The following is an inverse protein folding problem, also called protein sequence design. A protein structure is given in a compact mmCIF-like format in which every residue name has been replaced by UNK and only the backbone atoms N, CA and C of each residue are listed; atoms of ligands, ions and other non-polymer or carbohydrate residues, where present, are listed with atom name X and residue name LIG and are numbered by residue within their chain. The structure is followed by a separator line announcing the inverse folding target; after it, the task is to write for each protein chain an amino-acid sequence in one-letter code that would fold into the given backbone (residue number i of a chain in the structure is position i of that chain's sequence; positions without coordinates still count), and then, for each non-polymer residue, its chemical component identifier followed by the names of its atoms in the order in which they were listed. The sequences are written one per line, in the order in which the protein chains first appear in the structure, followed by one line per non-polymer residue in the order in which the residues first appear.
data_IF_484167228574
#
_entry.id   IF_484167228574
#
_cell.length_a   1.000
_cell.length_b   1.000
_cell.length_c   1.000
_cell.angle_alpha   90.00
_cell.angle_beta   90.00
_cell.angle_gamma   90.00
#
_symmetry.space_group_name_H-M   'P 1'
#
loop_
_entity.id
_entity.type
_entity.pdbx_description
1 polymer ?
#
# COMPACT_ATOMS: atom_id res chain seq x y z
N UNK A 1 9.19 -10.05 -5.17
CA UNK A 1 8.06 -9.52 -4.59
C UNK A 1 7.48 -10.50 -3.15
N UNK A 2 8.17 -10.06 -2.23
CA UNK A 2 8.27 -11.27 -1.06
C UNK A 2 6.58 -10.89 -0.21
N UNK A 3 5.84 -12.08 0.53
CA UNK A 3 4.73 -12.30 0.95
C UNK A 3 4.58 -10.58 1.95
N UNK A 4 5.98 -10.77 2.63
CA UNK A 4 5.68 -10.05 3.73
C UNK A 4 6.18 -8.26 3.12
N UNK A 5 6.49 -7.65 1.79
CA UNK A 5 6.65 -6.51 1.10
C UNK A 5 5.28 -6.33 0.31
N UNK A 6 4.59 -7.43 0.35
CA UNK A 6 2.85 -7.04 -0.61
C UNK A 6 1.90 -6.30 0.52
N UNK A 7 1.82 -7.16 1.60
CA UNK A 7 1.05 -7.29 3.03
C UNK A 7 1.79 -5.63 3.75
N UNK A 8 2.69 -5.69 3.66
CA UNK A 8 3.33 -4.33 4.55
C UNK A 8 2.92 -3.12 3.42
N UNK A 9 3.10 -3.34 2.01
CA UNK A 9 2.67 -2.00 1.16
C UNK A 9 1.28 -2.17 1.30
N UNK A 10 0.02 -3.03 1.32
CA UNK A 10 -1.63 -2.95 1.26
C UNK A 10 -1.70 -2.31 2.14
N UNK A 11 -1.15 -2.98 3.45
CA UNK A 11 -1.92 -1.90 4.86
C UNK A 11 -1.45 -0.73 5.14
N UNK A 12 -0.07 -0.12 4.17
CA UNK A 12 -0.22 1.28 4.02
C UNK A 12 -0.91 1.39 3.34
N UNK A 13 -0.70 1.43 2.36
CA UNK A 13 -1.55 2.06 1.42
C UNK A 13 -3.63 2.16 1.61
N UNK A 14 -3.84 1.22 1.83
CA UNK A 14 -5.25 0.79 2.43
C UNK A 14 -5.53 2.02 3.70
N UNK A 15 -4.80 1.85 4.44
CA UNK A 15 -4.79 2.72 5.84
C UNK A 15 -4.32 4.29 5.47
N UNK A 16 -3.80 4.50 4.57
CA UNK A 16 -3.39 6.15 4.51
C UNK A 16 -4.29 6.37 3.49
N UNK A 17 -5.49 5.35 2.53
CA UNK A 17 -6.15 5.91 2.08
C UNK A 17 -7.46 6.23 2.80
N UNK A 18 -7.72 4.84 3.64
CA UNK A 18 -8.83 5.35 5.18
C UNK A 18 -8.86 6.52 5.59
N UNK A 19 -7.83 6.87 6.39
CA UNK A 19 -7.34 7.76 7.04
C UNK A 19 -7.65 9.34 6.45
N UNK A 20 -7.25 9.35 4.88
CA UNK A 20 -7.31 10.99 4.15
C UNK A 20 -9.03 10.67 3.95
N UNK A 21 -9.47 9.60 3.37
CA UNK A 21 -11.16 9.77 3.24
C UNK A 21 -11.77 10.19 4.80
N UNK A 22 -11.72 9.35 5.71
CA UNK A 22 -12.31 9.65 6.66
C UNK A 22 -12.04 10.87 7.90
N UNK A 23 -10.69 11.46 7.12
CA UNK A 23 -10.10 13.24 7.82
C UNK A 23 -11.17 13.37 6.81
N UNK A 24 -11.54 13.57 5.75
CA UNK A 24 -11.62 15.18 4.59
C UNK A 24 -13.15 14.53 3.93
N UNK A 25 -13.53 13.44 3.98
CA UNK A 25 -14.91 13.12 3.42
C UNK A 25 -16.06 13.42 4.70
N UNK A 26 -15.42 12.46 5.97
CA UNK A 26 -16.72 12.25 6.92
C UNK A 26 -16.51 13.50 8.01
N UNK A 27 -15.46 14.07 7.83
CA UNK A 27 -14.68 15.40 8.83
C UNK A 27 -14.93 15.37 10.31
N UNK A 28 -14.36 13.61 10.49
CA UNK A 28 -14.26 13.23 12.02
C UNK A 28 -13.24 13.87 12.17
N UNK A 29 -12.24 14.60 12.06
CA UNK A 29 -11.37 15.31 12.51
C UNK A 29 -11.25 17.21 12.18
N UNK A 30 -12.63 17.21 12.04
CA UNK A 30 -12.47 18.64 12.07
C UNK A 30 -12.34 19.56 10.57
N UNK A 31 -12.10 18.84 9.61
CA UNK A 31 -11.66 19.27 8.25
C UNK A 31 -12.39 19.02 7.52
N UNK A 32 -13.12 19.82 7.29
CA UNK A 32 -14.27 19.65 6.10
C UNK A 32 -14.48 21.11 5.29
N UNK A 33 -13.31 21.79 5.00
CA UNK A 33 -12.59 22.91 4.09
C UNK A 33 -11.56 22.39 3.49
N UNK A 34 -12.28 22.89 2.02
CA UNK A 34 -11.50 22.87 0.90
C UNK A 34 -10.05 23.32 1.07
N UNK A 35 -9.81 24.23 2.27
CA UNK A 35 -8.35 24.76 2.08
C UNK A 35 -7.54 23.87 3.44
N UNK A 36 -8.33 22.62 4.01
CA UNK A 36 -7.19 21.56 4.97
C UNK A 36 -6.30 20.60 3.80
N UNK A 37 -6.92 20.31 2.62
CA UNK A 37 -6.55 19.43 1.94
C UNK A 37 -5.14 19.42 1.16
N UNK A 38 -4.34 18.65 1.69
CA UNK A 38 -2.96 18.44 1.53
C UNK A 38 -2.72 19.22 0.01
N UNK A 39 -2.31 19.93 -0.35
CA UNK A 39 -1.81 20.55 -1.76
C UNK A 39 -3.15 20.73 -2.50
N UNK A 40 -4.39 20.79 -2.01
CA UNK A 40 -5.67 21.18 -2.97
C UNK A 40 -5.92 19.82 -3.61
N UNK A 41 -5.84 18.67 -3.00
CA UNK A 41 -5.90 17.38 -3.50
C UNK A 41 -7.11 16.72 -3.07
N UNK A 42 -8.19 16.45 -4.32
CA UNK A 42 -9.36 16.34 -4.05
C UNK A 42 -9.35 14.94 -3.15
N UNK A 43 -10.38 14.55 -2.07
CA UNK A 43 -10.07 12.70 -1.41
C UNK A 43 -10.03 11.97 -2.81
N UNK A 44 -10.68 11.87 -3.51
CA UNK A 44 -10.78 11.56 -4.85
C UNK A 44 -9.63 10.95 -5.23
N UNK A 45 -8.98 12.14 -5.58
CA UNK A 45 -7.56 11.87 -6.29
C UNK A 45 -5.79 11.44 -5.30
N UNK A 46 -6.66 11.75 -4.26
CA UNK A 46 -5.03 11.45 -3.00
C UNK A 46 -5.07 9.64 -3.35
N UNK A 47 -6.14 8.90 -4.08
CA UNK A 47 -5.76 6.96 -4.20
C UNK A 47 -4.45 7.14 -5.10
N UNK A 48 -4.04 7.68 -5.76
CA UNK A 48 -3.25 7.90 -6.80
C UNK A 48 -1.56 7.83 -6.07
N UNK A 49 -1.86 8.99 -4.89
CA UNK A 49 -0.38 9.34 -4.04
C UNK A 49 -0.44 8.26 -2.85
N UNK A 50 -1.73 7.66 -2.43
CA UNK A 50 -1.51 6.37 -1.43
C UNK A 50 -0.94 4.95 -1.84
N UNK A 51 -1.25 4.87 -3.40
CA UNK A 51 -0.80 3.99 -4.52
C UNK A 51 1.03 4.11 -4.72
N UNK A 52 1.54 5.41 -4.76
CA UNK A 52 2.84 5.46 -4.73
C UNK A 52 3.46 5.23 -3.68
N UNK A 53 3.44 5.64 -2.43
CA UNK A 53 3.40 5.51 -0.77
C UNK A 53 3.42 3.58 -0.67
N UNK A 54 2.05 3.27 -1.14
CA UNK A 54 1.92 1.42 -1.12
C UNK A 54 3.39 1.01 -2.13
N UNK A 55 3.62 1.79 -3.35
CA UNK A 55 4.63 0.74 -4.15
C UNK A 55 5.97 0.82 -3.38
N UNK A 56 6.25 2.27 -2.67
CA UNK A 56 7.54 2.55 -2.37
C UNK A 56 7.96 1.80 -1.09
N UNK A 57 6.94 1.17 0.28
CA UNK A 57 6.74 0.93 1.20
C UNK A 57 7.12 -0.65 0.77
N UNK A 58 6.05 -1.06 -0.02
CA UNK A 58 6.29 -2.38 -0.55
C UNK A 58 7.86 -2.41 -1.03
N UNK A 59 8.82 -1.94 -1.94
CA UNK A 59 10.10 -2.22 -2.41
C UNK A 59 10.65 -2.02 -1.37
N UNK A 60 10.56 -1.20 -0.38
CA UNK A 60 11.86 -0.98 1.12
C UNK A 60 11.15 -2.52 1.67
N UNK A 61 10.46 -2.61 1.96
CA UNK A 61 10.40 -3.86 3.16
C UNK A 61 10.28 -5.18 2.46
N UNK A 62 9.98 -5.01 0.84
CA UNK A 62 10.77 -6.51 0.10
C UNK A 62 12.50 -6.69 -0.13
N UNK A 63 13.19 -5.64 0.08
CA UNK A 63 14.43 -5.24 0.27
C UNK A 63 14.76 -5.93 1.93
N UNK A 64 14.12 -5.52 2.72
CA UNK A 64 14.91 -6.12 3.76
C UNK A 64 14.11 -7.44 4.53
N UNK A 65 13.22 -8.16 4.07
CA UNK A 65 12.65 -9.02 4.47
C UNK A 65 12.96 -10.82 3.52
N UNK A 66 13.13 -11.75 4.36
CA UNK A 66 14.14 -12.83 3.30
C UNK A 66 13.02 -13.22 1.87
N UNK A 67 13.45 -13.84 1.00
CA UNK A 67 12.91 -13.77 -0.30
C UNK A 67 11.65 -14.88 -0.21
N UNK A 68 10.80 -15.89 -0.89
CA UNK A 68 9.80 -16.47 -0.95
C UNK A 68 10.97 -18.24 -0.31
N UNK A 69 10.07 -18.77 0.11
CA UNK A 69 10.56 -20.08 1.46
C UNK A 69 10.71 -21.26 0.09
N UNK A 70 12.04 -22.05 0.54
CA UNK A 70 12.24 -23.21 -1.00
C UNK A 70 11.39 -23.96 -1.26
N UNK A 71 10.38 -24.53 -0.02
CA UNK A 71 9.43 -25.02 -0.46
C UNK A 71 8.38 -24.58 -1.78
N UNK A 72 8.21 -23.51 -2.17
CA UNK A 72 7.27 -22.71 -3.25
C UNK A 72 8.02 -22.61 -4.11
N UNK A 73 9.56 -22.51 -4.18
CA UNK A 73 10.05 -22.63 -5.25
C UNK A 73 10.40 -24.33 -5.89
N UNK A 74 10.83 -25.38 -5.38
CA UNK A 74 10.20 -26.72 -5.10
C UNK A 74 9.13 -26.87 -5.71
N UNK A 75 7.88 -26.31 -5.20
CA UNK A 75 6.60 -26.84 -6.09
C UNK A 75 6.78 -25.96 -7.26
N UNK A 76 7.86 -24.80 -7.67
CA UNK A 76 6.99 -24.19 -9.19
C UNK A 76 8.18 -25.05 -10.20
N UNK A 77 9.64 -25.58 -9.40
CA UNK A 77 9.77 -26.89 -10.31
C UNK A 77 10.00 -27.80 -10.69
N UNK A 78 8.88 -28.34 -10.21
CA UNK A 78 8.42 -29.84 -10.10
C UNK A 78 6.85 -29.85 -11.19
N UNK A 79 6.44 -28.69 -10.97
CA UNK A 79 5.41 -27.98 -12.26
C UNK A 79 5.83 -28.01 -13.30
N UNK A 80 7.35 -27.38 -13.50
CA UNK A 80 7.83 -27.09 -14.27
C UNK A 80 8.20 -28.12 -14.69
N UNK A 81 8.43 -29.08 -14.50
CA UNK A 81 9.26 -30.70 -15.02
C UNK A 81 8.32 -30.92 -16.43
N UNK A 82 9.14 -31.30 -17.95
CA UNK A 82 7.80 -31.53 -18.93
C UNK A 82 7.35 -32.90 -18.38
#
# INVERSE_FOLDING_TARGET
MNKQGGISGMLVGVVLMLFYMLKYKMGWFGGGNKEDWWFGISPEGFGSFAMLVNFLVSIIVCKFFPGPPKHVLDLVKEIRKP
#
